data_IF_953296798305
#
_entry.id   IF_953296798305
#
_cell.length_a   1.000
_cell.length_b   1.000
_cell.length_c   1.000
_cell.angle_alpha   90.00
_cell.angle_beta   90.00
_cell.angle_gamma   90.00
#
_symmetry.space_group_name_H-M   'P 1'
#
loop_
_entity.id
_entity.type
_entity.pdbx_description
1 polymer ?
#
# COMPACT_ATOMS: atom_id res chain seq x y z
N UNK A 1 -0.43 -29.05 6.31
CA UNK A 1 0.64 -29.07 7.78
C UNK A 1 0.25 -27.61 8.42
N UNK A 2 0.02 -27.95 10.02
CA UNK A 2 -0.74 -26.37 10.76
C UNK A 2 0.62 -26.01 10.93
N UNK A 3 0.27 -24.48 10.72
CA UNK A 3 1.50 -23.21 11.37
C UNK A 3 1.72 -23.11 12.66
N UNK A 4 2.42 -23.35 13.17
CA UNK A 4 2.64 -22.94 15.22
C UNK A 4 3.55 -21.96 15.27
N UNK A 5 3.87 -21.10 16.25
CA UNK A 5 4.73 -20.03 16.67
C UNK A 5 6.22 -20.84 16.57
N UNK A 6 5.99 -22.43 17.09
CA UNK A 6 7.21 -22.86 16.94
C UNK A 6 8.00 -23.02 15.93
N UNK A 7 7.11 -23.33 14.67
CA UNK A 7 7.98 -23.57 13.77
C UNK A 7 8.00 -22.17 12.71
N UNK A 8 7.65 -21.10 13.33
CA UNK A 8 8.03 -19.96 13.06
C UNK A 8 9.25 -19.22 13.40
N UNK A 9 9.42 -19.70 14.91
CA UNK A 9 10.78 -19.73 15.64
C UNK A 9 12.01 -21.03 14.66
N UNK A 10 11.69 -21.99 14.92
CA UNK A 10 12.76 -22.62 13.84
C UNK A 10 13.01 -22.18 12.32
N UNK A 11 12.17 -21.53 11.66
CA UNK A 11 12.14 -21.01 10.41
C UNK A 11 12.95 -19.86 9.95
N UNK A 12 12.56 -19.28 11.15
CA UNK A 12 13.02 -17.84 11.25
C UNK A 12 14.52 -17.56 12.30
N UNK A 13 14.88 -18.72 12.45
CA UNK A 13 16.07 -18.56 12.86
C UNK A 13 17.63 -18.51 11.99
N UNK A 14 17.93 -17.37 12.68
CA UNK A 14 20.26 -17.89 12.27
C UNK A 14 20.75 -18.33 11.33
N UNK A 15 20.19 -20.03 12.32
CA UNK A 15 20.89 -20.81 11.76
C UNK A 15 19.86 -21.88 10.39
N UNK A 16 18.92 -21.17 10.43
CA UNK A 16 17.67 -22.05 9.66
C UNK A 16 17.73 -21.91 8.00
N UNK A 17 17.87 -22.88 7.66
CA UNK A 17 17.88 -23.15 6.52
C UNK A 17 16.38 -23.46 5.73
N UNK A 18 15.49 -23.05 6.13
CA UNK A 18 13.95 -22.78 5.64
C UNK A 18 14.19 -21.47 4.75
N UNK A 19 13.43 -21.36 3.61
CA UNK A 19 13.26 -20.24 2.79
C UNK A 19 12.70 -19.34 2.90
N UNK A 20 10.88 -19.72 3.41
CA UNK A 20 9.96 -18.99 3.36
C UNK A 20 9.16 -19.42 3.15
N UNK A 21 7.84 -18.48 3.00
CA UNK A 21 6.70 -19.12 3.44
C UNK A 21 6.02 -18.11 1.88
N UNK A 22 5.63 -18.89 0.78
CA UNK A 22 4.92 -18.80 -0.72
C UNK A 22 3.65 -18.94 -0.32
N UNK A 23 2.58 -17.78 -0.95
CA UNK A 23 0.82 -17.91 -0.61
C UNK A 23 0.77 -17.79 -2.34
N UNK A 24 -0.06 -18.65 -3.05
CA UNK A 24 -0.65 -18.31 -4.09
C UNK A 24 -1.90 -18.22 -4.17
N UNK A 25 -2.45 -17.82 -5.05
CA UNK A 25 -3.84 -17.68 -5.23
C UNK A 25 -4.48 -17.56 -6.69
N UNK A 26 -5.33 -18.12 -7.18
CA UNK A 26 -5.99 -18.15 -8.24
C UNK A 26 -7.81 -16.79 -7.96
N UNK A 27 -7.49 -16.07 -8.89
CA UNK A 27 -8.31 -15.01 -8.85
C UNK A 27 -9.54 -15.13 -10.10
N UNK A 28 -10.81 -14.63 -9.32
CA UNK A 28 -11.85 -14.19 -11.03
C UNK A 28 -12.18 -12.73 -10.78
N UNK A 29 -12.61 -12.29 -11.54
CA UNK A 29 -13.15 -10.78 -11.78
C UNK A 29 -14.79 -11.01 -10.85
N UNK A 30 -14.94 -10.21 -10.51
CA UNK A 30 -16.45 -10.52 -9.68
C UNK A 30 -17.26 -10.64 -10.42
N UNK A 31 -17.47 -9.69 -11.45
CA UNK A 31 -18.42 -10.23 -12.77
C UNK A 31 -18.27 -11.35 -12.94
N UNK A 32 -17.41 -12.53 -12.70
CA UNK A 32 -17.79 -13.93 -13.02
C UNK A 32 -16.22 -14.15 -14.33
N UNK A 33 -16.40 -15.57 -14.70
CA UNK A 33 -15.40 -15.79 -15.67
C UNK A 33 -15.22 -15.23 -16.72
N UNK A 34 -14.06 -14.89 -17.51
CA UNK A 34 -13.99 -14.35 -18.67
C UNK A 34 -14.61 -12.60 -18.72
N UNK A 35 -14.83 -12.15 -17.86
CA UNK A 35 -14.91 -10.64 -17.20
C UNK A 35 -13.42 -9.73 -17.77
N UNK A 36 -13.94 -8.91 -17.26
CA UNK A 36 -12.53 -7.74 -17.65
C UNK A 36 -12.15 -7.40 -16.33
N UNK A 37 -10.81 -6.60 -16.02
CA UNK A 37 -10.01 -6.30 -15.11
C UNK A 37 -9.64 -5.18 -15.57
N UNK A 38 -9.48 -3.84 -15.04
CA UNK A 38 -8.77 -2.70 -15.50
C UNK A 38 -7.33 -2.69 -14.32
N UNK A 39 -6.03 -3.08 -15.44
CA UNK A 39 -4.81 -2.86 -14.67
C UNK A 39 -4.56 -1.50 -14.39
N UNK A 40 -3.18 -1.49 -13.24
CA UNK A 40 -3.00 -0.25 -13.00
C UNK A 40 -2.39 0.37 -14.37
N UNK A 41 -2.57 1.96 -14.18
CA UNK A 41 -2.38 2.93 -15.54
C UNK A 41 -1.02 3.52 -14.99
N UNK A 42 0.15 3.72 -15.48
CA UNK A 42 0.94 4.43 -14.93
C UNK A 42 1.37 5.62 -16.20
N UNK A 43 2.39 6.22 -15.62
CA UNK A 43 2.37 7.63 -16.61
C UNK A 43 2.82 7.29 -17.78
N UNK A 44 2.45 8.02 -19.13
CA UNK A 44 2.02 7.75 -20.52
C UNK A 44 0.96 7.12 -20.64
N UNK A 45 -0.40 6.13 -19.96
CA UNK A 45 -1.51 5.65 -19.46
C UNK A 45 -1.40 4.44 -20.52
N UNK A 46 0.01 3.61 -19.76
CA UNK A 46 0.47 2.53 -20.11
C UNK A 46 -0.02 1.23 -19.16
N UNK A 47 -0.51 0.36 -19.54
CA UNK A 47 -0.29 -0.64 -18.41
C UNK A 47 1.31 -1.37 -18.64
N UNK A 48 1.74 -1.75 -17.42
CA UNK A 48 2.99 -2.47 -17.44
C UNK A 48 2.73 -3.73 -17.90
N UNK A 49 3.16 -4.12 -18.83
CA UNK A 49 2.99 -5.37 -19.83
C UNK A 49 4.61 -5.73 -19.44
N UNK A 50 4.77 -7.43 -19.47
CA UNK A 50 5.59 -8.36 -19.20
C UNK A 50 5.94 -9.26 -19.75
N UNK A 51 6.69 -10.11 -19.83
CA UNK A 51 6.69 -12.05 -20.18
C UNK A 51 6.95 -12.80 -18.93
N UNK A 52 6.53 -13.76 -19.00
CA UNK A 52 6.71 -14.59 -17.47
C UNK A 52 6.56 -15.70 -17.71
N UNK A 53 6.91 -16.76 -16.77
CA UNK A 53 6.88 -18.22 -17.16
C UNK A 53 5.45 -18.58 -16.39
N UNK A 54 4.53 -19.38 -16.78
CA UNK A 54 3.48 -19.48 -16.19
C UNK A 54 3.77 -19.97 -15.05
N UNK A 55 3.05 -20.38 -13.59
CA UNK A 55 2.95 -21.35 -12.65
C UNK A 55 3.16 -22.82 -13.10
N UNK A 56 3.89 -23.29 -12.38
CA UNK A 56 4.08 -24.93 -12.73
C UNK A 56 2.87 -25.35 -12.56
N UNK A 57 1.93 -25.64 -11.67
CA UNK A 57 0.59 -25.85 -11.44
C UNK A 57 -0.51 -25.80 -12.82
N UNK A 58 -0.24 -24.39 -13.40
CA UNK A 58 -0.87 -24.34 -14.30
C UNK A 58 -0.38 -24.16 -15.95
N UNK A 59 1.09 -24.68 -16.28
CA UNK A 59 1.92 -25.01 -16.93
C UNK A 59 1.59 -25.98 -17.45
N UNK A 60 1.18 -26.66 -19.12
CA UNK A 60 1.52 -27.85 -19.64
C UNK A 60 3.48 -27.53 -19.68
N UNK A 61 3.90 -29.07 -19.53
CA UNK A 61 5.18 -29.53 -19.28
C UNK A 61 6.42 -28.77 -20.22
N UNK A 62 6.03 -27.83 -21.28
CA UNK A 62 7.03 -27.28 -22.15
C UNK A 62 6.55 -25.81 -22.82
N UNK A 63 5.94 -24.90 -21.30
CA UNK A 63 5.41 -23.79 -21.61
C UNK A 63 6.40 -23.22 -21.65
N UNK A 64 6.62 -22.17 -22.91
CA UNK A 64 6.85 -20.92 -23.76
C UNK A 64 6.68 -19.31 -21.95
N UNK A 65 7.43 -18.55 -22.39
CA UNK A 65 7.32 -17.05 -21.33
C UNK A 65 6.24 -16.61 -22.47
N UNK A 66 4.66 -16.70 -21.47
CA UNK A 66 3.91 -15.84 -21.57
C UNK A 66 3.39 -14.39 -21.62
N UNK A 67 2.49 -13.82 -22.26
CA UNK A 67 2.97 -12.30 -22.36
C UNK A 67 1.78 -12.13 -20.75
N UNK A 68 1.69 -11.31 -20.13
CA UNK A 68 1.20 -10.59 -18.71
C UNK A 68 0.93 -9.29 -18.51
N UNK A 69 0.32 -8.64 -18.03
CA UNK A 69 -0.28 -7.35 -17.33
C UNK A 69 -0.11 -7.38 -15.72
N UNK A 70 0.73 -6.74 -15.26
CA UNK A 70 0.48 -6.28 -13.67
C UNK A 70 -0.85 -5.58 -13.63
N UNK A 71 -1.59 -6.57 -12.77
CA UNK A 71 -2.90 -5.51 -12.13
C UNK A 71 -2.46 -5.19 -11.00
N UNK A 72 -1.68 -5.66 -10.39
CA UNK A 72 -1.72 -4.62 -9.18
C UNK A 72 0.43 -5.31 -8.68
N UNK A 73 1.01 -4.44 -8.52
CA UNK A 73 2.63 -4.34 -8.22
C UNK A 73 3.11 -4.55 -6.49
N UNK A 74 3.93 -4.76 -6.58
CA UNK A 74 4.53 -4.78 -5.12
C UNK A 74 4.47 -3.60 -4.29
N UNK A 75 4.23 -2.10 -4.59
CA UNK A 75 4.44 -1.30 -3.67
C UNK A 75 2.72 -1.18 -3.25
N UNK A 76 1.54 -1.31 -4.62
CA UNK A 76 0.65 -1.37 -4.05
C UNK A 76 0.27 -2.31 -3.51
N UNK A 77 0.33 -3.87 -3.42
CA UNK A 77 0.11 -4.66 -2.70
C UNK A 77 0.49 -4.54 -1.31
N UNK A 78 2.08 -3.59 -0.90
CA UNK A 78 2.19 -3.57 0.63
C UNK A 78 1.39 -1.95 0.82
N UNK A 79 0.66 -1.30 0.59
CA UNK A 79 0.20 -0.25 0.95
C UNK A 79 -1.65 -1.09 1.69
N UNK A 80 -1.45 -1.97 0.44
CA UNK A 80 -3.19 -3.13 0.81
C UNK A 80 -2.86 -3.71 2.07
N UNK A 81 -1.80 -4.58 2.35
CA UNK A 81 -1.86 -4.99 3.74
C UNK A 81 -1.17 -4.31 4.73
N UNK A 82 -0.11 -2.93 4.58
CA UNK A 82 -0.52 -1.97 5.50
C UNK A 82 -2.06 -1.21 6.10
N UNK A 83 -2.72 -1.01 4.79
CA UNK A 83 -3.92 -1.00 5.23
C UNK A 83 -5.20 -1.81 6.14
N UNK A 84 -4.76 -3.17 5.44
CA UNK A 84 -5.40 -4.46 6.20
C UNK A 84 -5.06 -4.15 7.95
N UNK A 85 -3.70 -4.41 8.41
CA UNK A 85 -3.15 -4.09 9.43
C UNK A 85 -3.68 -2.48 10.17
N UNK A 86 -3.50 -1.74 9.81
CA UNK A 86 -4.92 -0.24 10.45
C UNK A 86 -5.82 -0.79 10.74
N UNK A 87 -6.76 -1.46 10.14
CA UNK A 87 -8.02 -1.33 10.40
C UNK A 87 -7.95 -2.67 11.20
N UNK A 88 -7.36 -3.79 11.49
CA UNK A 88 -7.11 -4.80 12.44
C UNK A 88 -6.60 -4.37 13.51
N UNK A 89 -6.00 -2.88 13.83
CA UNK A 89 -5.37 -2.25 15.29
C UNK A 89 -6.30 -2.48 16.47
N UNK A 90 -7.35 -2.32 16.35
CA UNK A 90 -7.88 -2.61 17.92
C UNK A 90 -8.07 -4.21 18.23
N UNK A 91 -7.86 -4.93 16.98
CA UNK A 91 -7.37 -6.50 18.07
C UNK A 91 -6.27 -7.31 17.88
N UNK A 92 -5.27 -6.22 17.22
CA UNK A 92 -3.87 -6.45 17.08
C UNK A 92 -3.15 -5.89 17.88
N UNK A 93 -3.15 -4.63 18.11
CA UNK A 93 -2.92 -3.85 18.66
C UNK A 93 -1.23 -3.21 18.29
N UNK A 94 -1.28 -3.55 16.78
CA UNK A 94 -0.10 -2.84 16.06
C UNK A 94 0.53 -1.46 16.25
N UNK A 95 1.30 -0.88 16.07
CA UNK A 95 1.96 -0.04 16.57
C UNK A 95 0.85 1.56 15.60
N UNK A 96 1.12 2.38 15.83
CA UNK A 96 0.87 3.33 15.36
C UNK A 96 0.98 5.07 15.51
N UNK A 97 1.57 5.85 14.71
CA UNK A 97 1.45 6.98 14.88
C UNK A 97 0.57 8.02 13.92
N UNK A 98 0.59 9.17 14.87
CA UNK A 98 -0.52 10.02 13.56
C UNK A 98 -0.20 11.52 13.94
N UNK A 99 0.36 11.80 12.32
CA UNK A 99 0.15 13.21 12.45
C UNK A 99 -0.86 14.00 12.22
N UNK A 100 -0.88 14.79 13.54
CA UNK A 100 -2.43 15.38 13.86
C UNK A 100 -2.42 16.97 13.20
N UNK A 101 -3.05 17.07 11.95
CA UNK A 101 -3.55 18.46 11.52
C UNK A 101 -4.76 19.75 12.03
N UNK A 102 -5.78 18.56 12.92
CA UNK A 102 -6.73 18.99 13.40
C UNK A 102 -6.11 20.76 13.48
N UNK A 103 -5.64 21.09 14.39
CA UNK A 103 -4.83 22.93 14.45
C UNK A 103 -4.87 23.37 13.31
N UNK A 104 -4.80 22.77 11.86
CA UNK A 104 -4.48 23.98 10.63
C UNK A 104 -6.29 24.63 10.35
N UNK A 105 -6.04 25.73 10.53
CA UNK A 105 -7.04 26.22 9.72
C UNK A 105 -7.02 26.22 7.76
N UNK A 106 -7.84 25.85 7.59
CA UNK A 106 -8.08 26.50 6.05
C UNK A 106 -8.02 25.25 5.15
N UNK A 107 -7.08 23.84 5.57
CA UNK A 107 -7.61 22.76 4.81
C UNK A 107 -9.03 21.95 4.22
N UNK A 108 -8.47 21.88 3.32
CA UNK A 108 -10.12 21.59 2.43
C UNK A 108 -10.68 20.14 3.03
N UNK A 109 -11.89 20.18 2.79
CA UNK A 109 -12.67 19.25 3.69
C UNK A 109 -12.22 17.73 3.23
N UNK A 110 -11.93 17.64 1.98
CA UNK A 110 -11.30 15.86 1.67
C UNK A 110 -10.27 15.61 1.85
N UNK A 111 -9.33 16.83 2.56
CA UNK A 111 -8.01 16.20 2.84
C UNK A 111 -7.76 15.49 4.48
N UNK A 112 -7.14 14.45 4.57
CA UNK A 112 -7.37 13.89 5.67
C UNK A 112 -6.84 14.76 7.20
N UNK A 113 -7.49 14.61 8.54
CA UNK A 113 -6.74 16.18 9.37
C UNK A 113 -5.98 15.52 10.28
N UNK A 114 -5.94 14.09 10.31
CA UNK A 114 -5.26 13.07 11.16
C UNK A 114 -4.62 12.05 10.24
N UNK A 115 -3.35 12.37 9.92
CA UNK A 115 -2.37 10.91 8.81
C UNK A 115 -2.29 10.02 9.79
N UNK A 116 -2.53 8.74 9.24
CA UNK A 116 -1.74 7.65 9.98
C UNK A 116 -0.33 7.28 9.13
N UNK A 117 0.24 6.83 11.23
CA UNK A 117 1.70 6.44 10.03
C UNK A 117 1.51 4.95 9.05
N UNK A 118 0.52 4.24 8.95
CA UNK A 118 0.54 3.14 7.70
C UNK A 118 0.70 4.11 6.90
N UNK A 119 0.25 5.05 6.20
CA UNK A 119 0.18 5.53 4.85
C UNK A 119 0.82 7.00 4.56
N UNK A 120 2.01 7.08 5.45
CA UNK A 120 3.82 7.41 5.24
C UNK A 120 4.28 6.84 3.95
N UNK A 121 3.98 7.33 2.74
CA UNK A 121 4.70 7.53 1.66
C UNK A 121 5.87 6.29 1.53
N UNK A 122 7.04 6.53 2.55
CA UNK A 122 8.00 6.58 3.06
C UNK A 122 7.95 5.22 4.49
N UNK A 123 7.29 5.42 4.90
CA UNK A 123 7.30 4.81 6.20
C UNK A 123 8.15 5.48 7.36
N UNK A 124 8.89 4.53 8.16
CA UNK A 124 9.99 5.36 9.34
C UNK A 124 10.99 6.15 8.53
N UNK A 125 11.19 6.75 6.80
CA UNK A 125 11.86 7.34 5.89
C UNK A 125 11.30 8.63 5.97
N UNK A 126 9.48 8.26 5.99
CA UNK A 126 9.02 9.26 5.66
C UNK A 126 9.39 11.05 6.28
N UNK A 127 9.43 12.16 5.14
CA UNK A 127 9.50 13.65 6.05
C UNK A 127 8.66 13.87 7.15
N UNK A 128 7.17 13.95 7.59
CA UNK A 128 6.65 13.84 7.96
C UNK A 128 7.02 13.31 9.43
N UNK A 129 7.98 12.35 9.60
CA UNK A 129 8.47 11.95 10.95
C UNK A 129 9.76 13.18 11.18
N UNK A 130 10.02 14.10 10.20
CA UNK A 130 11.46 14.54 10.61
C UNK A 130 11.28 16.07 10.86
N UNK A 131 9.56 16.30 9.89
CA UNK A 131 8.51 17.54 10.19
C UNK A 131 7.85 17.74 11.38
N UNK A 132 7.96 16.69 12.31
CA UNK A 132 7.08 16.76 13.20
C UNK A 132 7.60 16.93 15.01
N UNK A 133 6.88 17.20 15.30
CA UNK A 133 7.04 17.88 16.79
C UNK A 133 5.97 17.07 17.83
N UNK A 134 6.50 17.12 19.21
CA UNK A 134 5.74 16.75 20.46
C UNK A 134 4.42 17.85 20.59
N UNK A 135 3.58 17.77 21.41
CA UNK A 135 2.97 19.18 22.07
C UNK A 135 3.51 19.87 22.55
N UNK A 136 5.09 19.68 23.26
CA UNK A 136 5.69 21.30 23.49
C UNK A 136 7.08 21.90 22.60
N UNK A 137 6.29 21.49 21.46
CA UNK A 137 6.96 22.11 20.06
C UNK A 137 8.56 21.00 19.90
N UNK A 138 8.71 20.30 20.42
CA UNK A 138 10.14 19.26 20.24
C UNK A 138 10.17 18.43 19.65
N UNK A 139 11.10 19.28 18.31
CA UNK A 139 11.38 18.02 17.42
C UNK A 139 11.32 16.64 17.39
N UNK A 140 10.49 15.90 16.98
CA UNK A 140 10.49 14.15 17.08
C UNK A 140 11.66 13.95 17.03
N UNK A 141 12.83 14.23 16.05
CA UNK A 141 14.41 13.91 16.11
C UNK A 141 15.10 13.98 17.09
N UNK A 142 14.56 14.59 18.14
CA UNK A 142 15.40 15.44 19.26
C UNK A 142 14.37 14.57 20.65
N UNK A 143 13.56 13.81 20.50
CA UNK A 143 13.03 12.63 21.64
C UNK A 143 13.17 11.10 21.29
N UNK A 144 13.07 10.45 22.49
CA UNK A 144 13.71 9.26 22.76
C UNK A 144 13.65 8.47 21.80
N UNK A 145 12.08 8.30 20.86
CA UNK A 145 11.59 7.60 20.72
C UNK A 145 12.13 7.68 19.08
N UNK A 146 12.21 9.18 18.31
CA UNK A 146 12.70 9.64 17.47
C UNK A 146 14.00 9.49 16.63
N UNK A 147 14.89 9.69 17.72
CA UNK A 147 16.05 9.82 17.86
C UNK A 147 16.77 7.57 17.60
N UNK A 148 15.72 7.43 18.30
CA UNK A 148 16.08 5.90 18.03
C UNK A 148 15.76 5.34 17.01
N UNK A 149 14.37 5.81 16.43
CA UNK A 149 14.04 5.79 15.17
C UNK A 149 15.05 6.10 13.82
N UNK A 150 15.64 7.56 14.07
CA UNK A 150 16.40 7.70 12.84
C UNK A 150 17.72 6.87 13.13
N UNK A 151 18.00 6.79 14.21
CA UNK A 151 19.51 5.64 14.56
C UNK A 151 19.21 4.35 13.84
N UNK A 152 18.08 3.45 13.58
CA UNK A 152 17.86 2.60 13.89
C UNK A 152 18.32 1.72 11.97
N UNK A 153 18.80 0.63 12.30
CA UNK A 153 19.53 0.00 11.36
C UNK A 153 18.96 -1.24 10.91
N UNK A 154 19.23 -2.31 10.13
CA UNK A 154 18.87 -3.87 9.87
C UNK A 154 19.49 -4.54 11.22
N UNK A 155 20.63 -4.14 11.32
CA UNK A 155 20.95 -5.58 12.22
C UNK A 155 21.26 -4.29 13.64
N UNK A 156 20.19 -3.37 13.78
CA UNK A 156 19.70 -3.06 15.11
C UNK A 156 18.62 -1.95 15.08
N UNK A 157 17.53 -3.13 14.75
CA UNK A 157 16.12 -2.97 14.25
C UNK A 157 14.99 -2.90 15.59
N UNK A 158 15.48 -2.70 16.81
CA UNK A 158 14.55 -2.75 17.98
C UNK A 158 13.71 -1.94 18.23
N UNK A 159 13.87 -0.79 17.62
CA UNK A 159 13.26 0.28 17.44
C UNK A 159 12.18 0.46 16.71
N UNK A 160 12.99 -0.22 15.18
CA UNK A 160 11.59 -0.33 14.03
C UNK A 160 10.84 -1.80 14.51
N UNK A 161 11.03 -2.55 15.11
CA UNK A 161 9.92 -3.63 15.51
C UNK A 161 9.17 -2.90 16.25
N UNK A 162 9.25 -2.39 17.42
CA UNK A 162 8.39 -1.59 18.51
C UNK A 162 7.49 -0.74 17.86
N UNK A 163 7.96 0.23 16.88
CA UNK A 163 7.32 1.16 16.30
C UNK A 163 7.12 1.01 14.59
N UNK A 164 7.48 0.53 14.04
CA UNK A 164 7.73 0.63 12.83
C UNK A 164 7.81 -1.00 11.80
N UNK A 165 7.15 -1.77 12.68
CA UNK A 165 7.49 -3.40 12.00
C UNK A 165 6.69 -3.81 10.61
N UNK A 166 6.76 -3.12 10.14
CA UNK A 166 5.44 -2.71 8.83
C UNK A 166 6.84 -2.07 7.54
N UNK A 167 7.96 -1.65 8.24
CA UNK A 167 9.35 -1.32 7.70
C UNK A 167 10.21 -2.58 7.46
N UNK A 168 10.12 -3.18 8.34
CA UNK A 168 11.04 -4.45 7.91
C UNK A 168 10.18 -5.52 7.49
N UNK A 169 9.61 -5.52 7.07
CA UNK A 169 8.29 -6.34 6.17
C UNK A 169 8.58 -5.97 4.64
N UNK A 170 7.91 -4.54 4.31
CA UNK A 170 7.80 -3.75 2.67
C UNK A 170 9.00 -3.22 2.74
N UNK A 171 9.95 -3.04 3.54
CA UNK A 171 11.52 -2.70 2.82
C UNK A 171 11.03 -1.07 3.27
N UNK A 172 12.23 -0.55 3.50
CA UNK A 172 12.47 1.05 3.39
C UNK A 172 13.56 1.17 3.06
N UNK A 173 14.23 2.94 2.66
CA UNK A 173 14.92 3.57 2.45
C UNK A 173 15.09 5.35 3.16
N UNK A 174 16.23 5.08 4.18
CA UNK A 174 16.26 6.41 4.79
C UNK A 174 17.15 7.04 3.49
N UNK A 175 16.66 8.02 2.89
CA UNK A 175 17.74 9.10 1.82
C UNK A 175 17.95 10.47 2.75
N UNK A 176 17.23 11.02 3.50
CA UNK A 176 17.00 12.33 3.58
C UNK A 176 17.80 13.01 5.16
N UNK A 177 18.19 11.63 5.44
CA UNK A 177 18.70 12.62 6.65
C UNK A 177 20.09 13.45 6.77
N UNK A 178 20.43 13.24 5.33
CA UNK A 178 22.01 13.81 5.16
C UNK A 178 23.12 13.33 5.18
N UNK A 179 24.48 13.64 4.51
CA UNK A 179 25.45 12.57 4.46
C UNK A 179 26.00 12.40 6.01
N UNK A 180 26.11 12.74 7.26
CA UNK A 180 26.12 13.00 8.35
C UNK A 180 25.52 11.60 9.36
N UNK A 181 24.79 11.09 9.07
CA UNK A 181 23.39 11.01 9.69
C UNK A 181 23.43 9.49 8.87
N UNK A 182 22.58 8.02 9.77
CA UNK A 182 22.00 6.75 9.25
C UNK A 182 21.54 7.14 8.23
N UNK A 183 21.94 6.53 7.14
CA UNK A 183 21.38 6.06 5.87
C UNK A 183 20.78 4.70 5.21
N UNK A 184 20.12 4.10 6.31
CA UNK A 184 19.89 2.69 6.33
C UNK A 184 19.29 2.09 4.98
N UNK A 185 19.43 1.17 4.42
CA UNK A 185 18.30 0.97 3.60
C UNK A 185 18.02 -0.57 3.98
N UNK A 186 16.59 -1.27 3.99
CA UNK A 186 16.08 -2.52 4.15
C UNK A 186 15.46 -2.95 3.07
N UNK A 187 16.18 -4.04 1.99
CA UNK A 187 15.05 -4.69 1.11
C UNK A 187 13.81 -5.46 1.96
N UNK A 188 12.60 -5.10 1.03
CA UNK A 188 11.28 -6.00 1.80
C UNK A 188 11.81 -7.95 1.61
N UNK A 189 11.33 -7.66 2.91
CA UNK A 189 10.58 -9.37 3.16
C UNK A 189 9.78 -10.11 2.69
N UNK A 190 8.87 -9.25 2.64
CA UNK A 190 7.73 -9.21 2.07
C UNK A 190 7.39 -9.03 0.53
N UNK A 191 6.55 -9.45 -0.55
CA UNK A 191 6.72 -9.37 -1.80
C UNK A 191 5.06 -9.88 -2.50
N UNK A 192 4.61 -8.89 -3.14
CA UNK A 192 2.68 -9.50 -3.64
C UNK A 192 2.91 -8.93 -4.93
N UNK A 193 2.43 -9.78 -5.66
CA UNK A 193 1.82 -9.05 -6.76
C UNK A 193 0.65 -9.43 -7.57
N UNK A 194 -0.14 -8.83 -8.41
CA UNK A 194 -1.33 -9.93 -9.27
C UNK A 194 -1.27 -9.51 -10.39
N UNK A 195 -1.20 -10.84 -11.18
CA UNK A 195 -0.45 -10.58 -12.59
C UNK A 195 -2.04 -11.60 -13.26
N UNK A 196 -2.17 -10.92 -14.13
CA UNK A 196 -3.33 -10.82 -15.68
C UNK A 196 -2.50 -11.68 -16.40
N UNK A 197 -3.04 -13.68 -16.76
CA UNK A 197 -2.01 -13.59 -17.89
C UNK A 197 -2.75 -13.93 -18.80
N UNK A 198 -2.21 -13.93 -20.17
CA UNK A 198 -2.84 -14.39 -22.13
C UNK A 198 -3.43 -13.28 -21.70
N UNK A 199 -3.72 -12.61 -21.43
CA UNK A 199 -4.52 -11.00 -21.82
C UNK A 199 -5.06 -11.00 -23.24
N UNK A 200 -6.83 -11.30 -22.93
CA UNK A 200 -7.39 -11.32 -25.06
C UNK A 200 -7.02 -10.26 -25.73
N UNK A 201 -6.65 -8.92 -24.71
CA UNK A 201 -6.25 -7.69 -25.97
C UNK A 201 -5.10 -6.97 -25.44
N UNK A 202 -4.51 -6.60 -26.10
CA UNK A 202 -2.83 -5.49 -25.75
C UNK A 202 -3.53 -4.10 -25.77
N UNK A 203 -4.31 -3.92 -26.72
CA UNK A 203 -4.55 -2.53 -26.81
C UNK A 203 -5.87 -2.40 -26.64
N UNK A 204 -6.66 -2.45 -25.50
CA UNK A 204 -7.88 -1.73 -25.49
C UNK A 204 -7.87 -0.25 -24.58
N UNK A 205 -8.92 0.23 -25.46
CA UNK A 205 -9.52 1.88 -25.07
C UNK A 205 -11.37 1.87 -24.81
N UNK A 206 -11.10 3.28 -24.06
CA UNK A 206 -11.97 3.22 -23.54
C UNK A 206 -13.10 4.22 -24.18
N UNK A 207 -13.86 3.97 -25.08
CA UNK A 207 -14.90 4.60 -25.71
C UNK A 207 -16.39 4.55 -25.58
N UNK A 208 -17.33 5.81 -25.09
CA UNK A 208 -18.09 5.78 -25.04
C UNK A 208 -18.96 7.47 -24.97
N UNK A 209 -20.36 7.26 -24.49
CA UNK A 209 -21.00 8.38 -24.60
C UNK A 209 -21.91 8.49 -23.48
N UNK A 210 -21.93 9.63 -22.73
CA UNK A 210 -22.99 9.42 -21.97
C UNK A 210 -24.10 10.72 -22.51
N UNK A 211 -25.17 10.06 -21.94
CA UNK A 211 -26.33 10.50 -22.87
C UNK A 211 -27.02 12.21 -22.15
N UNK A 212 -26.88 12.98 -22.84
CA UNK A 212 -27.76 14.17 -22.38
C UNK A 212 -29.47 14.00 -22.65
N UNK A 213 -29.72 13.86 -21.70
CA UNK A 213 -31.53 13.65 -21.85
C UNK A 213 -32.18 15.20 -22.82
N UNK A 214 -31.36 16.56 -22.46
CA UNK A 214 -31.93 17.42 -23.33
C UNK A 214 -31.43 17.59 -25.35
N UNK A 215 -30.39 17.05 -24.94
CA UNK A 215 -29.55 16.63 -26.56
C UNK A 215 -28.76 17.86 -26.70
N UNK A 216 -28.63 18.69 -26.06
CA UNK A 216 -28.50 20.03 -26.15
C UNK A 216 -27.23 20.40 -27.20
N UNK A 217 -27.54 21.69 -28.04
CA UNK A 217 -25.72 21.16 -29.16
C UNK A 217 -24.61 21.71 -28.53
N UNK A 218 -23.22 20.98 -28.61
CA UNK A 218 -22.32 20.75 -28.26
C UNK A 218 -21.18 22.04 -28.78
N UNK A 219 -21.66 22.87 -29.85
CA UNK A 219 -21.41 23.41 -30.61
C UNK A 219 -21.71 25.07 -30.26
N UNK A 220 -22.85 25.60 -29.45
CA UNK A 220 -22.74 26.89 -29.39
C UNK A 220 -22.19 27.19 -28.45
N UNK A 221 -22.15 28.24 -28.82
CA UNK A 221 -20.68 29.14 -28.08
C UNK A 221 -21.52 29.78 -26.66
N UNK A 222 -20.73 29.59 -25.66
CA UNK A 222 -21.42 30.32 -24.21
C UNK A 222 -20.27 31.14 -23.33
N UNK A 223 -20.61 32.03 -22.91
CA UNK A 223 -19.92 33.37 -22.20
C UNK A 223 -20.01 33.32 -20.63
N UNK A 224 -18.91 33.18 -19.87
CA UNK A 224 -18.89 32.97 -18.38
C UNK A 224 -17.82 34.07 -18.00
N UNK A 225 -18.01 34.08 -16.56
CA UNK A 225 -16.26 34.41 -15.57
C UNK A 225 -16.07 33.11 -15.26
N UNK A 226 -14.55 33.53 -15.62
CA UNK A 226 -13.81 32.38 -15.17
C UNK A 226 -13.40 32.18 -13.85
N UNK A 227 -14.09 32.88 -12.94
CA UNK A 227 -14.11 32.91 -11.37
C UNK A 227 -15.72 32.16 -10.81
N UNK A 228 -16.38 32.05 -11.84
CA UNK A 228 -17.77 31.88 -11.49
C UNK A 228 -18.51 30.85 -13.08
N UNK A 229 -18.37 29.95 -12.90
CA UNK A 229 -18.96 29.50 -14.06
C UNK A 229 -20.48 28.95 -13.90
N UNK A 230 -20.97 29.36 -13.04
CA UNK A 230 -22.44 29.03 -12.70
C UNK A 230 -23.18 30.34 -13.53
N UNK A 231 -22.80 30.95 -13.97
CA UNK A 231 -23.52 32.53 -14.90
C UNK A 231 -22.87 32.41 -16.06
N UNK A 232 -24.02 31.89 -17.08
CA UNK A 232 -23.50 31.89 -18.29
C UNK A 232 -24.70 32.41 -19.19
N UNK A 233 -24.24 32.77 -20.50
CA UNK A 233 -25.50 33.04 -21.16
C UNK A 233 -25.08 32.95 -22.83
N UNK A 234 -25.53 32.16 -23.62
CA UNK A 234 -25.11 32.33 -25.31
C UNK A 234 -24.77 33.50 -25.52
N UNK A 235 -23.87 33.76 -26.44
CA UNK A 235 -23.36 35.21 -27.31
C UNK A 235 -21.65 34.45 -27.92
N UNK A 236 -21.81 34.95 -28.91
CA UNK A 236 -20.13 35.23 -29.81
C UNK A 236 -19.17 35.95 -29.33
N UNK A 237 -19.36 37.22 -28.75
CA UNK A 237 -18.11 37.78 -28.20
C UNK A 237 -17.97 38.07 -26.76
N UNK A 238 -16.81 37.97 -25.83
CA UNK A 238 -16.65 37.87 -24.93
C UNK A 238 -15.93 39.42 -24.40
N UNK A 239 -16.79 39.65 -23.44
CA UNK A 239 -16.29 41.22 -22.63
C UNK A 239 -15.21 40.91 -22.03
N UNK A 240 -14.56 42.28 -21.53
CA UNK A 240 -13.59 42.70 -20.14
C UNK A 240 -13.55 41.42 -19.14
N UNK A 241 -13.12 40.02 -18.86
CA UNK A 241 -13.17 39.45 -17.37
C UNK A 241 -14.01 38.35 -17.73
N UNK A 242 -14.60 37.91 -19.10
CA UNK A 242 -15.42 36.83 -19.20
C UNK A 242 -14.56 35.93 -20.53
N UNK A 243 -14.71 34.70 -20.68
CA UNK A 243 -14.41 33.75 -21.07
C UNK A 243 -15.51 33.22 -22.15
N UNK A 244 -14.91 32.80 -23.49
CA UNK A 244 -16.49 32.50 -24.41
C UNK A 244 -15.77 30.60 -24.78
N UNK A 245 -16.29 30.14 -24.05
CA UNK A 245 -16.01 28.41 -24.76
C UNK A 245 -17.45 27.80 -25.20
N UNK A 246 -17.35 26.83 -25.64
CA UNK A 246 -18.51 26.20 -26.36
C UNK A 246 -19.14 25.52 -24.97
N UNK A 247 -20.70 25.25 -25.19
CA UNK A 247 -21.67 24.57 -24.24
C UNK A 247 -20.69 23.22 -23.53
N UNK A 248 -20.36 22.07 -24.49
CA UNK A 248 -19.50 21.28 -24.13
C UNK A 248 -18.55 21.56 -23.06
N UNK A 249 -17.78 22.48 -23.37
CA UNK A 249 -16.67 22.78 -22.56
C UNK A 249 -17.06 23.46 -21.19
N UNK A 250 -18.06 23.79 -20.82
CA UNK A 250 -18.66 23.96 -19.80
C UNK A 250 -19.47 23.12 -19.07
N UNK A 251 -19.80 21.96 -19.75
CA UNK A 251 -20.63 20.59 -19.21
C UNK A 251 -21.58 20.22 -19.83
N UNK A 252 -22.07 21.36 -20.44
CA UNK A 252 -23.93 20.94 -21.43
C UNK A 252 -23.68 19.86 -22.61
N UNK A 253 -24.77 19.25 -22.78
CA UNK A 253 -24.40 18.38 -24.07
C UNK A 253 -23.63 16.90 -24.07
N UNK A 254 -23.95 16.54 -24.57
CA UNK A 254 -23.50 15.01 -24.97
C UNK A 254 -22.50 14.64 -24.49
N UNK A 255 -21.95 14.48 -23.41
CA UNK A 255 -19.90 13.34 -23.16
C UNK A 255 -19.79 12.93 -23.55
N UNK A 256 -19.17 12.70 -24.59
CA UNK A 256 -18.04 11.71 -25.43
C UNK A 256 -17.38 11.23 -24.51
N UNK A 257 -16.62 10.20 -24.11
CA UNK A 257 -15.70 9.97 -23.19
C UNK A 257 -14.69 8.80 -24.19
N UNK A 258 -13.98 9.24 -24.30
CA UNK A 258 -12.33 8.09 -25.00
C UNK A 258 -11.69 8.98 -25.01
N UNK A 259 -10.53 7.94 -25.55
CA UNK A 259 -9.02 8.44 -25.47
C UNK A 259 -8.02 7.47 -25.23
N UNK A 260 -6.80 7.91 -25.12
CA UNK A 260 -5.42 7.13 -24.67
C UNK A 260 -5.99 6.20 -23.35
N UNK A 261 -6.40 6.54 -23.21
CA UNK A 261 -6.59 5.46 -21.78
C UNK A 261 -7.36 4.22 -21.74
N UNK A 262 -6.27 3.28 -21.25
CA UNK A 262 -6.56 1.76 -21.03
C UNK A 262 -8.07 1.66 -20.54
N UNK A 263 -8.44 0.52 -21.68
CA UNK A 263 -10.01 -0.23 -21.06
C UNK A 263 -9.40 -1.30 -20.35
N UNK A 264 -10.51 -2.12 -19.61
CA UNK A 264 -10.36 -3.11 -18.68
C UNK A 264 -10.30 -4.43 -19.74
N UNK A 265 -9.50 -5.34 -19.56
CA UNK A 265 -9.19 -6.47 -20.06
C UNK A 265 -9.35 -8.04 -19.74
N UNK A 266 -10.01 -8.70 -20.53
CA UNK A 266 -9.69 -9.95 -20.21
C UNK A 266 -8.54 -10.91 -20.09
N UNK A 267 -8.23 -11.78 -19.07
CA UNK A 267 -7.65 -13.02 -18.77
C UNK A 267 -7.66 -14.21 -18.84
N UNK A 268 -6.75 -15.00 -19.34
CA UNK A 268 -7.17 -16.15 -19.46
C UNK A 268 -6.87 -16.44 -17.77
N UNK A 269 -5.95 -16.65 -16.88
CA UNK A 269 -5.51 -16.69 -16.07
C UNK A 269 -5.35 -15.39 -14.72
N UNK A 270 -6.08 -14.90 -13.61
CA UNK A 270 -5.45 -14.16 -13.08
C UNK A 270 -5.07 -14.85 -11.58
N UNK A 271 -3.50 -14.33 -11.51
CA UNK A 271 -3.00 -14.79 -10.03
C UNK A 271 -2.76 -13.83 -8.96
N UNK A 272 -2.47 -14.48 -7.80
CA UNK A 272 -1.76 -13.22 -6.91
C UNK A 272 -0.85 -14.38 -6.53
N UNK A 273 0.40 -13.92 -6.13
CA UNK A 273 1.60 -14.59 -5.60
C UNK A 273 2.48 -13.70 -4.24
N UNK A 274 2.19 -13.79 -3.36
CA UNK A 274 2.58 -13.65 -2.03
C UNK A 274 4.21 -14.30 -1.78
N UNK A 275 5.32 -13.86 -1.25
CA UNK A 275 6.23 -14.20 -0.82
C UNK A 275 7.11 -13.74 0.52
N UNK A 276 7.37 -14.46 1.83
CA UNK A 276 7.94 -13.80 2.90
C UNK A 276 9.25 -14.51 3.26
N UNK A 277 10.22 -13.85 3.04
CA UNK A 277 11.66 -14.36 2.66
C UNK A 277 11.97 -14.47 3.92
N UNK A 278 12.55 -15.77 4.33
CA UNK A 278 13.32 -15.93 5.63
C UNK A 278 14.91 -15.29 5.52
N UNK A 279 15.45 -15.41 4.15
CA UNK A 279 16.63 -14.93 4.18
C UNK A 279 17.15 -13.55 4.11
N UNK A 280 15.55 -13.12 3.53
CA UNK A 280 15.58 -11.38 4.12
C UNK A 280 15.65 -11.00 5.53
N UNK A 281 14.55 -11.61 6.08
CA UNK A 281 14.51 -11.75 7.75
C UNK A 281 15.82 -11.58 8.88
N UNK A 282 16.80 -12.96 8.16
CA UNK A 282 17.90 -12.96 9.00
C UNK A 282 18.67 -12.35 9.18
N UNK A 283 18.60 -11.08 8.40
CA UNK A 283 19.65 -9.71 7.93
C UNK A 283 18.87 -8.84 8.92
N UNK A 284 17.51 -9.31 9.86
CA UNK A 284 17.24 -8.31 10.63
C UNK A 284 17.50 -8.85 11.93
N UNK A 285 18.75 -7.61 13.13
CA UNK A 285 19.15 -8.04 14.07
C UNK A 285 19.05 -6.87 14.99
N UNK A 286 18.41 -7.09 16.81
CA UNK A 286 18.36 -5.89 17.81
C UNK A 286 19.51 -5.41 18.17
N UNK A 287 20.85 -5.12 17.32
CA UNK A 287 21.63 -4.79 17.98
C UNK A 287 22.92 -6.36 18.89
N UNK A 288 23.50 -6.19 19.90
CA UNK A 288 24.61 -6.51 20.51
C UNK A 288 24.33 -6.69 21.52
N UNK A 289 23.09 -6.44 22.19
CA UNK A 289 22.71 -6.22 23.71
C UNK A 289 21.79 -7.33 23.92
N UNK A 290 21.07 -7.81 22.82
CA UNK A 290 20.07 -9.13 22.67
C UNK A 290 21.11 -10.35 22.30
N UNK A 291 20.21 -11.43 22.88
CA UNK A 291 20.38 -12.75 21.91
C UNK A 291 19.81 -13.11 20.97
N UNK A 292 19.99 -13.59 19.99
CA UNK A 292 19.40 -14.53 18.91
C UNK A 292 18.40 -15.03 19.20
N UNK A 293 17.79 -15.50 20.14
CA UNK A 293 16.22 -15.87 20.51
C UNK A 293 15.41 -14.98 20.29
N UNK A 294 15.74 -13.75 20.81
CA UNK A 294 15.04 -12.43 20.76
C UNK A 294 14.91 -11.77 19.49
N UNK A 295 16.01 -11.87 18.25
CA UNK A 295 16.00 -11.77 16.74
C UNK A 295 14.94 -12.25 16.40
N UNK A 296 15.18 -13.99 16.65
CA UNK A 296 14.53 -15.18 15.94
C UNK A 296 13.15 -14.78 16.18
N UNK A 297 12.61 -14.59 17.61
CA UNK A 297 10.76 -14.13 17.98
C UNK A 297 10.96 -12.98 17.07
N UNK A 298 11.05 -11.67 16.98
CA UNK A 298 10.81 -10.34 15.87
C UNK A 298 10.83 -11.07 14.50
N UNK A 299 11.91 -11.64 14.50
CA UNK A 299 11.74 -12.13 13.00
C UNK A 299 10.40 -13.30 12.57
N UNK A 300 9.68 -13.81 13.25
CA UNK A 300 8.31 -14.66 13.87
C UNK A 300 7.53 -13.81 13.92
N UNK A 301 7.60 -12.83 14.91
CA UNK A 301 6.49 -11.99 14.54
C UNK A 301 6.32 -11.20 13.76
N UNK A 302 7.12 -10.49 12.63
CA UNK A 302 6.99 -9.96 11.30
C UNK A 302 6.36 -11.04 10.56
N UNK A 303 6.81 -12.63 10.39
CA UNK A 303 6.25 -13.10 9.85
C UNK A 303 4.22 -13.76 9.92
N UNK A 304 4.00 -13.74 11.26
CA UNK A 304 2.49 -13.89 11.88
C UNK A 304 2.19 -12.50 11.28
N UNK A 305 2.86 -11.31 11.60
CA UNK A 305 2.17 -9.94 11.24
C UNK A 305 1.98 -9.58 9.86
N UNK A 306 2.38 -10.01 8.68
CA UNK A 306 2.82 -9.97 7.53
C UNK A 306 1.08 -11.27 6.74
N UNK A 307 1.70 -12.27 7.83
CA UNK A 307 0.32 -13.43 7.09
C UNK A 307 -1.40 -12.90 7.18
N UNK A 308 -0.94 -12.42 8.35
CA UNK A 308 -2.43 -11.19 9.15
C UNK A 308 -2.91 -10.87 8.14
N UNK A 309 -1.90 -9.86 7.89
CA UNK A 309 -2.19 -8.46 7.06
C UNK A 309 -2.68 -9.23 5.57
N UNK A 310 -1.74 -10.50 5.36
CA UNK A 310 -2.60 -11.00 3.84
C UNK A 310 -3.66 -11.62 3.82
N UNK A 311 -4.38 -12.17 4.47
CA UNK A 311 -5.29 -12.87 4.85
C UNK A 311 -6.19 -11.71 5.01
N UNK A 312 -6.20 -10.97 5.68
CA UNK A 312 -7.16 -9.61 5.87
C UNK A 312 -7.44 -8.83 4.74
N UNK A 313 -6.04 -8.57 3.78
CA UNK A 313 -5.80 -7.86 2.70
C UNK A 313 -7.27 -8.85 1.47
N UNK A 314 -6.31 -9.97 1.43
CA UNK A 314 -6.67 -10.73 0.12
C UNK A 314 -7.71 -12.14 0.11
N UNK A 315 -8.21 -12.85 1.34
CA UNK A 315 -8.76 -14.00 1.67
C UNK A 315 -10.15 -13.63 1.68
N UNK A 316 -10.49 -12.50 1.38
CA UNK A 316 -11.77 -12.17 0.52
C UNK A 316 -11.84 -11.68 -0.72
N UNK A 317 -13.04 -11.41 -1.37
CA UNK A 317 -13.67 -10.59 -2.14
C UNK A 317 -12.50 -9.12 -1.96
N UNK A 318 -12.12 -8.06 -3.08
CA UNK A 318 -11.64 -6.97 -3.35
C UNK A 318 -11.80 -6.49 -4.11
N UNK A 319 -11.29 -4.80 -3.77
CA UNK A 319 -11.13 -4.10 -4.91
C UNK A 319 -9.98 -3.00 -5.05
N UNK A 320 -9.56 -3.59 -6.10
CA UNK A 320 -8.03 -2.72 -5.96
C UNK A 320 -8.53 -1.02 -6.92
N UNK A 321 -9.51 -0.86 -7.36
CA UNK A 321 -9.55 0.18 -8.13
C UNK A 321 -10.94 0.01 -9.34
N UNK A 322 -11.55 1.13 -9.68
CA UNK A 322 -12.98 1.13 -10.51
C UNK A 322 -12.83 0.30 -11.46
N UNK A 323 -12.95 -1.15 -11.72
CA UNK A 323 -13.50 -1.68 -13.03
C UNK A 323 -12.07 -3.16 -12.37
N UNK A 324 -11.78 -3.21 -11.46
CA UNK A 324 -10.71 -4.01 -10.29
C UNK A 324 -11.09 -4.53 -9.18
N UNK A 325 -12.55 -5.30 -9.61
CA UNK A 325 -13.03 -6.09 -8.17
C UNK A 325 -13.03 -7.56 -8.66
N UNK A 326 -11.93 -7.88 -7.84
CA UNK A 326 -11.73 -9.69 -7.75
C UNK A 326 -12.04 -10.61 -6.25
N UNK A 327 -12.26 -11.95 -6.74
CA UNK A 327 -12.67 -12.24 -5.79
C UNK A 327 -11.67 -14.18 -5.70
N UNK A 328 -11.68 -14.93 -4.56
CA UNK A 328 -10.73 -15.31 -4.62
C UNK A 328 -11.32 -17.22 -5.14
N UNK A 329 -10.65 -18.29 -5.97
CA UNK A 329 -11.36 -19.02 -6.11
C UNK A 329 -10.55 -20.58 -5.56
N UNK A 330 -9.28 -19.90 -5.60
CA UNK A 330 -8.76 -20.99 -4.76
C UNK A 330 -7.37 -20.70 -4.08
N UNK A 331 -6.58 -20.65 -3.01
CA UNK A 331 -5.77 -20.13 -2.41
C UNK A 331 -5.06 -21.45 -1.45
N UNK A 332 -3.09 -21.13 -1.48
CA UNK A 332 -2.72 -22.19 -1.28
C UNK A 332 -1.58 -21.36 -0.48
N UNK A 333 -1.31 -21.90 0.87
CA UNK A 333 0.38 -21.42 1.25
C UNK A 333 0.95 -22.85 1.40
N UNK A 334 2.58 -22.58 0.90
CA UNK A 334 3.43 -23.51 0.93
C UNK A 334 4.45 -22.55 1.80
N UNK A 335 5.45 -23.89 3.03
CA UNK A 335 6.29 -23.22 3.71
C UNK A 335 7.25 -23.70 2.54
N UNK A 336 8.88 -22.66 2.15
CA UNK A 336 9.62 -23.33 1.49
C UNK A 336 10.58 -23.60 2.11
N UNK A 337 11.20 -24.96 2.06
CA UNK A 337 12.73 -25.41 2.61
C UNK A 337 13.21 -26.25 1.96
N UNK A 338 14.00 -27.29 2.37
CA UNK A 338 14.32 -28.87 2.20
C UNK A 338 13.92 -29.44 1.55
N UNK A 339 12.00 -29.26 1.72
CA UNK A 339 11.43 -30.00 0.94
C UNK A 339 10.22 -28.91 1.20
N UNK A 340 9.46 -28.80 0.23
CA UNK A 340 8.07 -27.79 -0.23
C UNK A 340 6.86 -28.42 0.56
N UNK A 341 6.59 -27.85 1.64
CA UNK A 341 5.34 -28.19 2.46
C UNK A 341 4.15 -27.80 2.55
N UNK A 342 3.05 -28.22 1.69
CA UNK A 342 1.28 -27.66 1.90
C UNK A 342 1.22 -26.92 3.30
N UNK A 343 0.91 -25.96 3.57
CA UNK A 343 0.50 -25.53 4.90
C UNK A 343 -1.29 -25.85 4.91
N UNK A 344 -1.73 -26.14 6.21
CA UNK A 344 -3.56 -26.14 6.39
C UNK A 344 -3.88 -24.47 5.64
N UNK A 345 -4.91 -24.30 5.29
CA UNK A 345 -6.24 -23.14 5.12
C UNK A 345 -5.48 -22.09 6.42
N UNK A 346 -4.94 -21.14 5.90
CA UNK A 346 -5.03 -19.47 7.03
C UNK A 346 -6.32 -18.95 6.89
N UNK A 347 -7.03 -18.57 7.70
CA UNK A 347 -7.81 -17.82 7.72
C UNK A 347 -7.26 -16.52 8.87
N UNK A 348 -8.28 -15.48 9.32
CA UNK A 348 -8.38 -14.36 9.65
C UNK A 348 -7.96 -14.53 11.68
N UNK A 349 -8.84 -15.69 11.69
CA UNK A 349 -8.77 -16.22 13.64
C UNK A 349 -7.44 -16.56 13.59
N UNK A 350 -6.95 -17.65 12.97
CA UNK A 350 -5.94 -18.21 12.90
C UNK A 350 -4.43 -17.67 12.82
N UNK A 351 -4.65 -16.72 12.09
CA UNK A 351 -3.40 -15.65 11.96
C UNK A 351 -3.37 -14.56 12.76
N UNK A 352 -4.58 -14.50 13.40
CA UNK A 352 -4.40 -13.38 14.33
C UNK A 352 -3.91 -13.95 15.92
N UNK A 353 -4.06 -15.09 16.15
CA UNK A 353 -3.96 -16.10 16.93
C UNK A 353 -2.60 -16.08 17.08
N UNK A 354 -1.74 -16.60 16.23
CA UNK A 354 -0.40 -16.70 15.80
C UNK A 354 0.09 -15.22 16.16
N UNK A 355 -0.46 -14.49 15.56
CA UNK A 355 0.42 -12.96 15.58
C UNK A 355 0.49 -12.54 17.11
N UNK A 356 -0.74 -13.10 18.15
CA UNK A 356 -0.76 -12.46 19.25
C UNK A 356 0.33 -13.41 19.89
N UNK A 357 -0.07 -14.67 19.80
CA UNK A 357 0.96 -15.71 20.37
C UNK A 357 2.74 -15.40 20.12
N UNK A 358 2.95 -14.81 19.13
CA UNK A 358 4.29 -14.34 18.79
C UNK A 358 4.44 -13.16 19.14
N UNK A 359 3.80 -12.30 19.65
CA UNK A 359 3.89 -10.76 20.63
C UNK A 359 3.89 -11.54 21.54
N UNK A 360 3.08 -12.17 22.47
CA UNK A 360 3.65 -12.75 23.88
C UNK A 360 4.60 -13.47 24.09
N UNK A 361 5.44 -13.87 23.16
CA UNK A 361 6.43 -14.97 22.84
C UNK A 361 7.89 -13.69 22.87
N UNK A 362 7.24 -12.89 22.12
CA UNK A 362 8.45 -11.82 21.84
C UNK A 362 9.10 -10.56 23.17
N UNK A 363 7.86 -10.67 23.79
CA UNK A 363 7.88 -9.87 25.11
C UNK A 363 8.78 -10.71 25.92
N UNK A 364 8.29 -12.29 26.12
CA UNK A 364 9.31 -13.21 27.23
C UNK A 364 9.88 -13.06 26.87
N UNK A 365 11.00 -13.14 25.80
CA UNK A 365 12.21 -13.38 25.81
C UNK A 365 12.85 -11.85 25.39
N UNK A 366 11.72 -9.87 25.69
CA UNK A 366 12.70 -9.52 26.29
C UNK A 366 12.92 -8.44 24.72
N UNK A 367 11.94 -8.90 23.47
CA UNK A 367 12.15 -7.76 22.52
C UNK A 367 11.40 -6.45 22.99
N UNK A 368 11.19 -5.07 22.60
CA UNK A 368 10.82 -4.13 23.01
C UNK A 368 9.35 -4.11 21.92
N UNK A 369 8.11 -4.31 22.64
CA UNK A 369 7.14 -3.75 21.82
C UNK A 369 6.93 -2.70 22.59
N UNK A 370 7.51 -1.54 22.93
CA UNK A 370 6.47 -0.15 23.64
C UNK A 370 5.16 0.32 22.90
N UNK A 371 5.58 0.58 21.63
CA UNK A 371 4.75 1.03 20.58
C UNK A 371 2.83 -0.07 20.58
N UNK A 372 3.30 -0.86 21.17
CA UNK A 372 2.10 -1.98 20.49
C UNK A 372 1.48 -1.68 22.03
N UNK A 373 -0.24 -1.73 21.74
CA UNK A 373 -1.17 -1.89 23.07
C UNK A 373 -1.48 -1.27 23.06
N UNK A 374 -1.15 0.14 22.84
CA UNK A 374 -1.07 1.87 23.48
C UNK A 374 -2.10 2.36 22.30
N UNK A 375 -2.24 3.53 22.91
CA UNK A 375 -3.05 4.91 21.96
C UNK A 375 -1.83 5.01 20.75
N UNK A 376 -2.17 5.76 19.90
CA UNK A 376 -1.44 6.26 18.88
C UNK A 376 -0.35 7.28 19.34
N UNK A 377 0.98 7.47 18.91
CA UNK A 377 1.38 8.60 19.41
C UNK A 377 0.86 9.79 18.76
N UNK A 378 0.86 10.73 19.38
CA UNK A 378 0.12 12.03 18.44
C UNK A 378 2.27 12.76 17.59
N UNK A 379 1.59 13.15 16.91
CA UNK A 379 2.82 14.31 16.13
C UNK A 379 2.18 15.17 15.76
N UNK A 380 2.54 16.51 15.68
CA UNK A 380 2.86 18.16 15.44
C UNK A 380 2.79 17.92 14.10
N UNK A 381 2.41 18.62 12.97
CA UNK A 381 3.36 19.55 12.22
C UNK A 381 4.68 20.54 12.36
N UNK A 382 5.63 20.92 12.09
CA UNK A 382 6.56 21.51 12.08
C UNK A 382 5.81 23.07 11.68
N UNK A 383 5.75 24.30 11.77
CA UNK A 383 6.43 25.47 11.46
C UNK A 383 6.42 25.52 9.40
N UNK A 384 7.27 24.44 9.47
CA UNK A 384 7.78 24.60 7.93
C UNK A 384 6.62 23.83 7.08
N UNK A 385 6.14 22.80 7.55
CA UNK A 385 5.23 21.57 6.79
C UNK A 385 4.16 22.53 6.92
N UNK A 386 3.55 23.50 8.21
CA UNK A 386 2.43 24.07 7.80
C UNK A 386 2.45 24.51 6.61
N UNK A 387 3.45 25.79 6.86
CA UNK A 387 3.88 26.93 5.89
C UNK A 387 3.59 26.17 4.43
N UNK A 388 4.42 25.03 4.38
CA UNK A 388 4.12 24.08 2.79
C UNK A 388 2.83 24.03 2.67
N UNK A 389 1.60 23.18 3.36
CA UNK A 389 0.23 22.81 3.69
C UNK A 389 -0.27 24.22 3.23
N UNK A 390 -0.36 25.31 3.43
CA UNK A 390 -1.07 26.60 3.70
C UNK A 390 -0.22 27.37 2.25
N UNK A 391 0.58 27.13 1.82
CA UNK A 391 1.28 27.21 0.18
C UNK A 391 0.64 26.23 -0.95
N UNK A 392 0.44 25.38 -0.49
CA UNK A 392 -0.29 24.27 -0.93
C UNK A 392 -1.81 24.40 -1.16
N UNK A 393 -2.65 24.98 -0.46
CA UNK A 393 -3.88 24.94 -0.44
C UNK A 393 -3.92 26.60 0.63
N UNK A 394 -4.14 27.39 -0.38
CA UNK A 394 -4.18 29.19 0.37
C UNK A 394 -5.81 28.88 0.90
N UNK A 395 -6.11 29.24 1.86
CA UNK A 395 -7.39 30.02 1.86
C UNK A 395 -7.83 30.75 0.67
N UNK A 396 -9.17 30.70 0.68
CA UNK A 396 -9.98 32.01 -0.35
C UNK A 396 -9.65 33.29 0.14
N UNK A 397 -8.95 33.51 -0.06
CA UNK A 397 -9.71 35.74 -0.11
C UNK A 397 -11.01 35.24 -0.33
N UNK A 398 -11.79 35.40 0.30
CA UNK A 398 -13.12 35.90 -0.08
C UNK A 398 -13.23 36.96 -0.68
N UNK A 399 -13.66 37.22 -2.22
CA UNK A 399 -13.65 38.45 -2.29
C UNK A 399 -14.82 39.05 -3.12
#
# INVERSE_FOLDING_TARGET
>A
MELTLGRLLAGTAADSFDDGIMLDAVLEPLTGPGGTVKPAIYPGGQYQADKRWPPASEAASDGEPQAVFVIDNVPSQANRLEEALRASRPATGVPEMILDLTGLDGLPAHLLRRISSWHFPHRNADAYLRDATDEEGTDFSRQPVGRDLFAATTSSAAALVSWWPQALLYGFWQSHLGKKRSQAKHARAWTSEIIGWQPAAQDTRIHGLKGDPLNLSIEEDAIYDDRDHTGWHLGSKAEKGETKKKLSEIGHGQVPFGGETPAGVSFRLITQRATVSFAQLRRIGLGTELDDSAATAARALLVAMGLHAHVLAFGRGFSLRSGADLRVLRSSATWLGNADETLAELDASTTESLLQEAKSHSRDVGVSLEGWDREPLVLLPKANLEKAIAASWPLSQDT
#
